data_IF_323051541166
#
_entry.id   IF_323051541166
#
_cell.length_a   1.000
_cell.length_b   1.000
_cell.length_c   1.000
_cell.angle_alpha   90.00
_cell.angle_beta   90.00
_cell.angle_gamma   90.00
#
_symmetry.space_group_name_H-M   'P 1'
#
loop_
_entity.id
_entity.type
_entity.pdbx_description
1 polymer ?
#
# COMPACT_ATOMS: atom_id res chain seq x y z
N UNK A 1 15.63 3.91 6.64
CA UNK A 1 13.94 3.94 7.57
C UNK A 1 13.12 2.86 7.64
N UNK A 2 12.97 2.77 8.24
CA UNK A 2 11.92 0.81 8.50
C UNK A 2 10.38 0.93 9.16
N UNK A 3 9.95 2.57 9.47
CA UNK A 3 8.93 2.27 10.24
C UNK A 3 8.43 3.75 10.12
N UNK A 4 7.59 4.46 10.15
CA UNK A 4 7.02 5.76 10.25
C UNK A 4 5.56 5.59 11.09
N UNK A 5 5.06 6.54 11.43
CA UNK A 5 3.33 7.18 11.73
C UNK A 5 3.44 8.51 11.46
N UNK A 6 1.75 8.39 11.01
CA UNK A 6 1.38 9.47 10.89
C UNK A 6 -0.21 9.21 11.01
N UNK A 7 -0.59 10.71 10.74
CA UNK A 7 -2.22 11.21 10.84
C UNK A 7 -2.74 11.52 9.53
N UNK A 8 -3.63 10.72 9.15
CA UNK A 8 -4.49 11.27 7.75
C UNK A 8 -5.02 12.52 8.35
N UNK A 9 -4.76 13.13 6.84
CA UNK A 9 -5.41 14.59 6.99
C UNK A 9 -6.75 14.44 6.27
N UNK A 10 -7.83 15.45 6.37
CA UNK A 10 -9.36 15.56 6.35
C UNK A 10 -9.38 15.24 4.91
N UNK A 11 -8.77 14.81 4.18
CA UNK A 11 -9.22 14.32 2.51
C UNK A 11 -8.47 12.97 2.31
N UNK A 12 -8.30 12.41 3.73
CA UNK A 12 -7.72 11.23 3.83
C UNK A 12 -5.83 10.98 2.87
N UNK A 13 -5.21 11.97 3.33
CA UNK A 13 -4.19 11.77 2.41
C UNK A 13 -2.81 10.93 3.44
N UNK A 14 -2.13 10.59 3.11
CA UNK A 14 -1.06 9.92 3.97
C UNK A 14 0.05 10.87 3.32
N UNK A 15 1.18 11.65 4.53
CA UNK A 15 2.35 12.14 3.81
C UNK A 15 2.86 11.26 3.80
N UNK A 16 3.95 10.78 3.04
CA UNK A 16 5.56 9.81 3.06
C UNK A 16 5.98 10.66 3.32
N UNK A 17 6.92 10.20 4.48
CA UNK A 17 8.43 11.13 4.72
C UNK A 17 9.77 11.32 3.69
N UNK A 18 10.09 12.47 3.91
CA UNK A 18 10.59 12.76 2.82
C UNK A 18 11.65 11.96 2.71
N UNK A 19 12.27 11.24 3.43
CA UNK A 19 13.54 10.66 2.90
C UNK A 19 13.04 9.41 2.04
N UNK A 20 11.83 8.95 2.12
CA UNK A 20 11.25 8.17 1.16
C UNK A 20 10.44 8.44 0.21
N UNK A 21 10.43 9.68 -0.26
CA UNK A 21 10.04 10.06 -1.53
C UNK A 21 10.49 9.64 -2.79
N UNK A 22 11.85 9.68 -2.94
CA UNK A 22 12.40 9.20 -4.13
C UNK A 22 11.73 7.61 -4.33
N UNK A 23 11.89 7.08 -3.57
CA UNK A 23 11.73 5.52 -3.77
C UNK A 23 10.04 5.42 -4.30
N UNK A 24 8.81 6.18 -4.22
CA UNK A 24 7.92 6.15 -4.63
C UNK A 24 7.29 7.23 -5.89
N UNK A 25 8.76 7.79 -6.61
CA UNK A 25 9.22 8.48 -7.46
C UNK A 25 8.16 7.74 -9.26
N UNK A 26 8.32 6.74 -9.14
CA UNK A 26 7.10 6.63 -10.05
C UNK A 26 5.93 6.32 -9.86
N UNK A 27 5.50 6.51 -8.96
CA UNK A 27 4.30 6.23 -8.48
C UNK A 27 3.95 5.36 -7.09
N UNK A 28 2.60 5.19 -6.86
CA UNK A 28 2.44 4.49 -5.62
C UNK A 28 0.89 3.46 -5.74
N UNK A 29 1.02 2.57 -5.23
CA UNK A 29 0.12 1.32 -5.81
C UNK A 29 -0.36 0.74 -4.22
N UNK A 30 -1.48 0.69 -3.80
CA UNK A 30 -2.35 0.43 -2.60
C UNK A 30 -3.25 -0.73 -2.89
N UNK A 31 -2.78 -1.69 -2.50
CA UNK A 31 -3.93 -2.79 -2.08
C UNK A 31 -4.19 -3.54 -0.67
N UNK A 32 -5.02 -4.37 -0.74
CA UNK A 32 -5.85 -5.02 0.22
C UNK A 32 -4.43 -6.09 0.56
N UNK A 33 -4.04 -6.37 1.88
CA UNK A 33 -3.36 -7.19 2.84
C UNK A 33 -4.08 -8.58 2.95
N UNK A 34 -3.24 -9.44 3.02
CA UNK A 34 -3.87 -11.15 3.79
C UNK A 34 -4.32 -10.71 4.39
N UNK A 35 -4.18 -9.86 5.82
CA UNK A 35 -4.72 -9.45 7.08
C UNK A 35 -5.46 -7.88 6.95
N UNK A 36 -5.79 -7.40 8.45
CA UNK A 36 -6.43 -6.53 8.56
C UNK A 36 -5.28 -5.27 8.36
N UNK A 37 -4.54 -5.00 7.17
CA UNK A 37 -3.67 -4.16 6.64
C UNK A 37 -3.80 -3.73 5.44
N UNK A 38 -2.93 -2.91 4.66
CA UNK A 38 -3.11 -2.41 3.53
C UNK A 38 -1.09 -2.87 3.11
N UNK A 39 -1.92 -3.35 1.31
CA UNK A 39 0.11 -2.79 1.04
C UNK A 39 0.35 -1.29 0.38
N UNK A 40 1.52 -0.86 0.33
CA UNK A 40 2.43 0.15 0.00
C UNK A 40 3.32 -0.16 -1.03
N UNK A 41 3.35 -0.32 -2.49
CA UNK A 41 4.51 -0.80 -3.12
C UNK A 41 4.44 0.88 -4.06
N UNK A 42 5.71 0.98 -3.99
CA UNK A 42 6.37 1.57 -5.49
C UNK A 42 6.20 1.05 -6.64
N UNK A 43 4.93 1.75 -7.76
CA UNK A 43 4.84 1.49 -8.99
C UNK A 43 5.83 1.13 -9.66
N UNK A 44 7.21 0.84 -9.51
CA UNK A 44 8.03 0.27 -10.44
C UNK A 44 8.11 -1.18 -9.57
N UNK A 45 8.20 -1.12 -8.41
CA UNK A 45 8.35 -2.68 -7.60
C UNK A 45 6.87 -3.53 -7.80
N UNK A 46 5.85 -3.15 -8.10
CA UNK A 46 4.28 -3.95 -8.51
C UNK A 46 5.05 -3.97 -9.73
N UNK A 47 5.46 -2.99 -10.47
CA UNK A 47 5.40 -3.32 -11.90
C UNK A 47 6.29 -4.75 -12.18
N UNK A 48 7.97 -4.76 -11.96
CA UNK A 48 8.72 -5.46 -12.07
C UNK A 48 8.77 -6.78 -10.92
N UNK A 49 8.13 -6.68 -9.83
CA UNK A 49 8.06 -7.54 -8.64
C UNK A 49 6.95 -8.46 -8.65
N UNK A 50 5.87 -7.90 -8.71
CA UNK A 50 4.73 -8.29 -7.94
C UNK A 50 3.25 -8.66 -9.51
N UNK A 51 3.96 -7.91 -10.43
CA UNK A 51 2.90 -8.45 -11.32
C UNK A 51 3.64 -9.59 -12.20
N UNK A 52 4.59 -9.59 -12.26
CA UNK A 52 5.11 -11.28 -12.33
C UNK A 52 4.31 -12.55 -11.80
N UNK A 53 5.23 -11.94 -10.60
CA UNK A 53 4.91 -12.80 -9.69
C UNK A 53 2.84 -13.64 -9.58
N UNK A 54 2.29 -12.65 -10.00
CA UNK A 54 0.82 -13.00 -10.20
C UNK A 54 0.64 -13.65 -11.47
N UNK A 55 1.65 -13.52 -12.09
CA UNK A 55 1.59 -14.38 -13.46
C UNK A 55 2.13 -15.86 -13.36
N UNK A 56 0.89 -16.68 -13.26
CA UNK A 56 1.54 -18.14 -13.01
C UNK A 56 0.52 -18.78 -13.83
N UNK A 57 0.26 -20.29 -13.75
CA UNK A 57 -0.40 -21.07 -14.36
C UNK A 57 -2.13 -20.96 -13.97
N UNK A 58 -2.67 -20.66 -15.57
CA UNK A 58 -3.99 -20.38 -15.82
C UNK A 58 -5.10 -21.07 -14.26
N UNK A 59 -4.29 -22.65 -14.50
CA UNK A 59 -5.07 -23.47 -13.37
C UNK A 59 -4.74 -23.58 -12.26
N UNK A 60 -3.81 -22.99 -11.57
CA UNK A 60 -3.09 -22.78 -10.64
C UNK A 60 -3.74 -21.62 -9.51
N UNK A 61 -4.91 -22.44 -8.61
CA UNK A 61 -6.24 -21.93 -7.86
C UNK A 61 -5.37 -21.21 -6.83
N UNK A 62 -4.50 -21.50 -6.46
CA UNK A 62 -3.60 -20.61 -5.56
C UNK A 62 -3.23 -18.99 -5.85
N UNK A 63 -2.77 -19.15 -7.33
CA UNK A 63 -2.62 -17.77 -7.72
C UNK A 63 -3.65 -16.78 -8.47
N UNK A 64 -4.46 -17.56 -9.27
CA UNK A 64 -6.20 -16.86 -9.03
C UNK A 64 -6.37 -16.35 -7.94
N UNK A 65 -6.36 -17.24 -6.62
CA UNK A 65 -6.84 -16.85 -5.55
C UNK A 65 -6.24 -15.35 -4.65
N UNK A 66 -4.51 -14.91 -5.45
CA UNK A 66 -4.07 -13.99 -5.08
C UNK A 66 -3.99 -13.12 -5.59
N UNK A 67 -4.67 -13.26 -7.41
CA UNK A 67 -4.83 -12.24 -7.99
C UNK A 67 -6.19 -11.62 -7.60
N UNK A 68 -6.89 -12.23 -7.16
CA UNK A 68 -8.45 -11.83 -6.80
C UNK A 68 -7.93 -11.22 -5.67
N UNK A 69 -7.49 -11.06 -4.51
CA UNK A 69 -7.21 -10.75 -3.58
C UNK A 69 -6.20 -9.24 -3.43
N UNK A 70 -5.46 -9.25 -4.47
CA UNK A 70 -4.66 -7.93 -4.56
C UNK A 70 -5.08 -7.05 -5.45
N UNK A 71 -5.95 -7.68 -6.55
CA UNK A 71 -6.21 -7.08 -7.53
C UNK A 71 -7.76 -6.01 -7.05
N UNK A 72 -8.41 -6.42 -6.26
CA UNK A 72 -9.95 -6.52 -6.02
C UNK A 72 -9.56 -5.02 -4.89
N UNK A 73 -9.92 -3.64 -5.54
CA UNK A 73 -9.78 -2.80 -4.18
C UNK A 73 -8.46 -2.35 -4.33
N UNK A 74 -8.08 -2.41 -5.75
CA UNK A 74 -6.05 -1.77 -5.51
C UNK A 74 -6.75 -0.51 -6.44
N UNK A 75 -5.40 0.36 -6.04
CA UNK A 75 -5.33 1.48 -6.72
C UNK A 75 -4.19 2.14 -6.81
N UNK A 76 -4.26 2.96 -7.93
CA UNK A 76 -2.72 3.84 -8.16
C UNK A 76 -2.85 4.86 -8.43
N UNK A 77 -1.53 5.69 -8.02
CA UNK A 77 -1.41 7.42 -8.13
C UNK A 77 -0.39 7.73 -7.84
N UNK A 78 -0.55 9.15 -7.93
CA UNK A 78 1.31 9.70 -7.79
C UNK A 78 1.43 10.36 -6.78
N UNK A 79 2.31 10.74 -6.14
CA UNK A 79 2.60 11.70 -5.06
C UNK A 79 2.62 12.63 -5.52
N UNK A 80 1.84 13.35 -4.50
CA UNK A 80 1.92 15.22 -4.78
C UNK A 80 3.19 15.92 -4.47
N UNK A 81 3.64 15.99 -5.97
CA UNK A 81 5.57 16.38 -5.44
C UNK A 81 6.04 17.67 -4.44
N UNK A 82 5.04 18.34 -3.70
CA UNK A 82 5.35 19.50 -3.12
C UNK A 82 5.48 18.80 -2.02
N UNK A 83 4.34 18.10 -1.32
CA UNK A 83 4.32 17.88 0.02
C UNK A 83 4.33 15.99 0.23
N UNK A 84 4.21 15.73 -0.87
CA UNK A 84 4.45 14.11 -0.93
C UNK A 84 3.34 13.35 -0.33
N UNK A 85 2.19 13.86 -0.45
CA UNK A 85 0.60 12.77 -0.07
C UNK A 85 0.44 11.88 -1.38
N UNK A 86 -0.34 11.27 -0.54
CA UNK A 86 -1.08 10.15 -1.52
C UNK A 86 -2.46 10.08 -0.71
N UNK A 87 -3.41 10.02 -1.49
CA UNK A 87 -4.76 9.59 -1.46
C UNK A 87 -4.98 8.14 -0.78
N UNK A 88 -5.47 7.92 0.46
CA UNK A 88 -5.83 6.56 0.38
C UNK A 88 -7.27 6.26 0.41
N UNK A 89 -8.14 5.95 -0.57
CA UNK A 89 -9.23 5.33 -0.77
C UNK A 89 -10.41 4.91 0.62
N UNK A 90 -11.01 5.44 0.64
CA UNK A 90 -11.87 5.41 2.00
C UNK A 90 -12.65 3.53 1.98
N UNK A 91 -12.38 2.83 0.89
CA UNK A 91 -12.40 1.49 0.79
C UNK A 91 -11.57 0.43 1.73
N UNK A 92 -10.39 1.47 1.10
CA UNK A 92 -9.36 0.43 1.56
C UNK A 92 -8.93 0.52 3.36
N UNK A 93 -9.47 2.41 3.85
CA UNK A 93 -9.56 1.92 5.58
C UNK A 93 -10.27 1.14 6.09
N UNK A 94 -11.67 1.38 5.13
CA UNK A 94 -12.37 0.12 5.85
C UNK A 94 -11.99 -0.97 6.21
N UNK A 95 -11.25 -1.77 5.19
CA UNK A 95 -10.70 -2.96 4.86
C UNK A 95 -9.56 -2.90 6.38
N UNK A 96 -9.13 -2.28 6.12
CA UNK A 96 -7.41 -2.31 7.41
C UNK A 96 -8.10 -1.87 8.63
N UNK A 97 -9.41 -1.25 8.80
CA UNK A 97 -10.16 -0.77 9.79
C UNK A 97 -8.65 0.54 10.57
N UNK A 98 -8.89 1.28 9.73
CA UNK A 98 -7.85 3.01 9.83
C UNK A 98 -8.58 3.46 10.01
N UNK A 99 -8.84 4.34 11.05
CA UNK A 99 -9.79 5.60 10.90
C UNK A 99 -9.10 7.05 11.10
N UNK A 100 -7.86 7.33 11.75
CA UNK A 100 -7.06 8.48 11.07
C UNK A 100 -5.39 8.64 11.46
N UNK A 101 -5.38 7.25 12.11
CA UNK A 101 -4.15 7.08 12.37
C UNK A 101 -3.17 5.85 11.82
N UNK A 102 -2.26 5.79 11.27
CA UNK A 102 -1.60 5.02 9.88
C UNK A 102 0.06 4.56 10.96
N UNK A 103 0.25 3.07 10.72
CA UNK A 103 1.69 2.41 11.18
C UNK A 103 2.17 2.37 9.80
N UNK A 104 2.84 2.30 9.51
CA UNK A 104 4.10 1.99 8.03
C UNK A 104 4.85 1.03 8.79
N UNK A 105 5.19 0.16 8.26
CA UNK A 105 6.39 -0.83 8.56
C UNK A 105 6.67 -1.63 7.32
N UNK A 106 8.07 -1.25 6.99
CA UNK A 106 9.01 -1.93 5.80
C UNK A 106 8.54 -3.64 5.93
N UNK A 107 7.97 -4.32 4.46
CA UNK A 107 8.00 -5.51 4.57
C UNK A 107 8.57 -5.95 3.28
N UNK A 108 10.34 -5.80 3.26
CA UNK A 108 10.92 -5.96 2.40
C UNK A 108 10.71 -5.12 1.19
N UNK A 109 10.26 -5.31 0.07
CA UNK A 109 10.42 -4.33 -0.82
C UNK A 109 9.16 -3.41 -0.82
N UNK A 110 8.62 -3.79 0.10
CA UNK A 110 7.22 -2.84 0.12
C UNK A 110 6.61 -2.46 1.56
N UNK A 111 5.42 -1.56 2.15
CA UNK A 111 5.31 -1.47 3.07
C UNK A 111 3.81 -1.44 3.68
N UNK A 112 3.75 -2.26 4.98
CA UNK A 112 2.36 -2.70 5.33
C UNK A 112 2.03 -1.22 5.89
N UNK A 113 0.30 -0.80 5.43
CA UNK A 113 -0.02 -0.08 6.15
C UNK A 113 -0.98 -0.12 7.49
N UNK A 114 -1.33 0.00 8.44
CA UNK A 114 -1.87 -0.86 9.77
C UNK A 114 -2.19 0.59 10.41
N UNK A 115 -3.47 0.17 11.30
CA UNK A 115 -4.14 0.71 12.21
C UNK A 115 -3.31 0.49 13.62
N UNK A 116 -3.09 1.65 14.73
CA UNK A 116 -1.59 1.26 15.66
C UNK A 116 -2.44 0.28 16.60
N UNK A 117 -3.62 -0.17 16.78
CA UNK A 117 -3.79 -1.74 17.21
C UNK A 117 -3.88 -3.13 16.68
N UNK A 118 -2.96 -2.52 15.47
CA UNK A 118 -2.46 -4.04 14.39
C UNK A 118 -1.12 -4.01 14.54
N UNK A 119 -0.29 -3.02 14.70
CA UNK A 119 0.43 -2.88 14.55
C UNK A 119 1.70 -3.79 15.64
N UNK A 120 1.13 -4.03 16.83
CA UNK A 120 1.95 -4.69 17.79
C UNK A 120 2.76 -5.69 17.51
#
# INVERSE_FOLDING_TARGET
MDYFERKLDDKRRLTIPTELRAEFASGVVLTRGSGNYLHLYAQDVWDSQVEPALTGSILDEHVADLNVKFRRGKTAATLDQKQGRVTVEQHLLDYAGISREVVAVRAGQYWRLMAPEQAE
#
